data_IF_463205525676
#
_entry.id   IF_463205525676
#
_cell.length_a   1.000
_cell.length_b   1.000
_cell.length_c   1.000
_cell.angle_alpha   90.00
_cell.angle_beta   90.00
_cell.angle_gamma   90.00
#
_symmetry.space_group_name_H-M   'P 1'
#
loop_
_entity.id
_entity.type
_entity.pdbx_description
1 polymer ?
#
# COMPACT_ATOMS: atom_id res chain seq x y z
N UNK A 1 -26.10 -28.77 3.31
CA UNK A 1 -25.58 -27.58 3.25
C UNK A 1 -24.71 -26.88 2.31
N UNK A 2 -25.29 -26.52 1.15
CA UNK A 2 -23.79 -26.15 -0.55
C UNK A 2 -23.65 -24.88 0.05
N UNK A 3 -21.87 -24.79 0.38
CA UNK A 3 -21.15 -23.89 1.06
C UNK A 3 -21.34 -23.17 -1.06
N UNK A 4 -22.05 -22.15 -0.54
CA UNK A 4 -21.78 -21.16 -1.71
C UNK A 4 -20.16 -20.44 -1.76
N UNK A 5 -19.50 -21.24 -2.90
CA UNK A 5 -18.55 -20.83 -3.31
C UNK A 5 -18.86 -19.41 -4.36
N UNK A 6 -18.82 -18.74 -3.46
CA UNK A 6 -18.67 -17.23 -4.11
C UNK A 6 -17.43 -16.84 -4.60
N UNK A 7 -16.99 -16.98 -5.87
CA UNK A 7 -15.91 -16.10 -6.18
C UNK A 7 -15.59 -15.03 -6.55
N UNK A 8 -14.43 -14.25 -6.38
CA UNK A 8 -14.58 -12.67 -6.61
C UNK A 8 -13.60 -12.68 -7.59
N UNK A 9 -13.65 -11.59 -8.35
CA UNK A 9 -12.00 -11.05 -9.58
C UNK A 9 -11.30 -10.52 -8.29
N UNK A 10 -10.14 -11.14 -8.56
CA UNK A 10 -8.95 -10.46 -8.02
C UNK A 10 -8.47 -8.95 -8.48
N UNK A 11 -8.09 -8.16 -7.72
CA UNK A 11 -8.04 -6.33 -8.16
C UNK A 11 -6.40 -7.03 -8.57
N UNK A 12 -6.12 -7.43 -8.42
CA UNK A 12 -4.18 -7.47 -9.07
C UNK A 12 -4.83 -7.96 -10.54
N UNK A 13 -4.86 -9.28 -10.49
CA UNK A 13 -4.97 -10.61 -12.24
C UNK A 13 -5.78 -10.76 -12.54
N UNK A 14 -7.04 -10.01 -12.39
CA UNK A 14 -8.18 -10.26 -12.41
C UNK A 14 -9.18 -12.18 -12.44
N UNK A 15 -7.83 -13.17 -11.74
CA UNK A 15 -8.38 -14.57 -11.95
C UNK A 15 -9.49 -14.08 -10.31
N UNK A 16 -9.53 -16.14 -10.51
CA UNK A 16 -11.21 -16.11 -9.48
C UNK A 16 -10.49 -16.01 -8.28
N UNK A 17 -10.86 -15.32 -7.34
CA UNK A 17 -10.52 -15.72 -5.93
C UNK A 17 -11.44 -16.32 -5.34
N UNK A 18 -11.03 -17.22 -4.41
CA UNK A 18 -12.44 -17.83 -3.57
C UNK A 18 -12.40 -17.58 -2.29
N UNK A 19 -13.31 -17.97 -1.28
CA UNK A 19 -13.18 -17.61 0.02
C UNK A 19 -12.08 -18.63 0.84
N UNK A 20 -11.12 -17.66 1.21
CA UNK A 20 -10.01 -18.32 2.29
C UNK A 20 -10.23 -17.91 3.55
N UNK A 21 -11.09 -17.37 4.00
CA UNK A 21 -10.93 -16.61 5.87
C UNK A 21 -12.42 -15.75 6.02
N UNK A 22 -13.04 -16.54 6.85
CA UNK A 22 -14.27 -15.44 7.46
C UNK A 22 -14.58 -15.20 9.12
N UNK A 23 -14.56 -13.65 9.09
CA UNK A 23 -14.65 -13.73 10.55
C UNK A 23 -16.31 -12.58 10.59
N UNK A 24 -15.79 -11.23 10.90
CA UNK A 24 -17.16 -10.17 10.65
C UNK A 24 -17.30 -9.71 9.47
N UNK A 25 -16.14 -9.87 8.93
CA UNK A 25 -15.69 -9.88 7.06
C UNK A 25 -15.58 -11.19 6.33
N UNK A 26 -15.68 -11.25 5.02
CA UNK A 26 -15.32 -12.27 3.89
C UNK A 26 -13.65 -11.90 3.59
N UNK A 27 -12.57 -12.79 3.46
CA UNK A 27 -11.42 -12.64 2.79
C UNK A 27 -11.67 -13.30 1.60
N UNK A 28 -11.07 -13.53 0.73
CA UNK A 28 -10.75 -13.77 -0.78
C UNK A 28 -9.54 -14.20 -1.38
N UNK A 29 -8.98 -15.19 -1.66
CA UNK A 29 -7.19 -15.27 -1.78
C UNK A 29 -7.34 -16.09 -3.30
N UNK A 30 -6.52 -14.95 -3.89
CA UNK A 30 -6.50 -15.35 -5.28
C UNK A 30 -5.33 -16.64 -5.95
N UNK A 31 -5.95 -17.16 -6.30
CA UNK A 31 -4.81 -18.93 -6.59
C UNK A 31 -3.82 -18.29 -7.74
N UNK A 32 -3.40 -17.23 -8.52
CA UNK A 32 -2.64 -17.11 -9.34
C UNK A 32 -1.44 -15.85 -8.68
N UNK A 33 -1.65 -15.03 -7.73
CA UNK A 33 -1.20 -13.95 -7.68
C UNK A 33 -0.67 -14.10 -5.82
N UNK A 34 -1.93 -14.86 -5.37
CA UNK A 34 -1.77 -15.24 -3.64
C UNK A 34 -2.55 -13.90 -2.80
N UNK A 35 -3.09 -12.66 -3.73
CA UNK A 35 -3.47 -11.59 -3.30
C UNK A 35 -4.53 -12.30 -1.83
N UNK A 36 -4.52 -11.89 -0.29
CA UNK A 36 -5.43 -12.01 -0.04
C UNK A 36 -6.13 -10.56 0.32
N UNK A 37 -7.58 -10.15 0.03
CA UNK A 37 -8.20 -9.19 0.20
C UNK A 37 -10.18 -9.25 0.35
N UNK A 38 -10.86 -8.24 0.38
CA UNK A 38 -12.01 -8.42 0.78
C UNK A 38 -12.61 -6.81 0.10
N UNK A 39 -14.32 -7.03 0.10
CA UNK A 39 -14.77 -6.37 -0.63
C UNK A 39 -15.55 -5.33 0.43
N UNK A 40 -15.29 -5.47 1.37
CA UNK A 40 -16.13 -4.70 2.62
C UNK A 40 -15.67 -4.31 3.91
N UNK A 41 -15.70 -3.05 3.08
CA UNK A 41 -15.17 -1.67 3.63
C UNK A 41 -16.38 -0.79 4.48
N UNK A 42 -15.67 -0.06 5.87
CA UNK A 42 -16.41 0.55 6.26
C UNK A 42 -16.78 1.62 5.52
N UNK A 43 -17.86 2.08 6.23
CA UNK A 43 -18.83 3.43 5.69
C UNK A 43 -17.32 4.51 5.51
N UNK A 44 -17.98 5.90 4.76
CA UNK A 44 -17.18 6.65 4.91
C UNK A 44 -17.04 7.75 6.26
N UNK A 45 -17.89 7.95 6.99
CA UNK A 45 -17.50 8.59 8.19
C UNK A 45 -16.70 8.03 9.11
N UNK A 46 -17.40 5.95 9.33
CA UNK A 46 -16.06 5.42 9.80
C UNK A 46 -14.83 5.94 9.95
N UNK A 47 -14.84 5.70 8.75
CA UNK A 47 -13.53 5.73 8.09
C UNK A 47 -12.25 7.40 8.25
N UNK A 48 -13.22 8.00 8.02
CA UNK A 48 -12.98 9.57 8.68
C UNK A 48 -12.48 9.60 10.53
N UNK A 49 -13.68 9.16 11.09
CA UNK A 49 -13.54 9.27 12.65
C UNK A 49 -12.31 8.72 12.76
N UNK A 50 -11.79 7.62 12.39
CA UNK A 50 -11.01 6.12 12.78
C UNK A 50 -9.77 6.73 12.30
N UNK A 51 -9.49 7.27 10.99
CA UNK A 51 -8.35 8.14 10.51
C UNK A 51 -7.72 9.36 11.50
N UNK A 52 -8.62 9.98 11.78
CA UNK A 52 -8.20 11.26 12.68
C UNK A 52 -8.00 10.99 14.05
N UNK A 53 -8.54 9.81 14.47
CA UNK A 53 -8.38 9.07 15.93
C UNK A 53 -6.71 8.43 16.04
N UNK A 54 -6.17 7.96 14.70
CA UNK A 54 -5.20 7.48 14.40
C UNK A 54 -4.03 8.51 14.60
N UNK A 55 -4.42 9.67 13.40
CA UNK A 55 -3.51 10.94 13.59
C UNK A 55 -2.97 11.26 15.13
N UNK A 56 -4.12 11.60 15.80
CA UNK A 56 -3.72 12.20 16.91
C UNK A 56 -3.13 11.20 18.06
N UNK A 57 -3.37 10.18 17.66
CA UNK A 57 -2.04 9.16 18.56
C UNK A 57 -0.76 8.51 18.06
N UNK A 58 -0.27 9.84 17.13
CA UNK A 58 1.17 9.24 16.50
C UNK A 58 2.01 10.04 17.14
N UNK A 59 3.25 8.80 17.75
CA UNK A 59 4.37 9.05 18.17
C UNK A 59 5.50 9.31 17.38
N UNK A 60 5.56 11.09 17.13
CA UNK A 60 6.76 11.15 16.73
C UNK A 60 8.86 10.30 16.81
N UNK A 61 9.00 9.32 17.43
CA UNK A 61 9.91 8.82 17.52
C UNK A 61 9.71 7.77 16.18
N UNK A 62 8.44 7.36 16.22
CA UNK A 62 8.14 6.32 15.22
C UNK A 62 8.26 7.08 13.51
N UNK A 63 7.84 7.97 13.81
CA UNK A 63 8.15 8.47 12.02
C UNK A 63 9.58 9.15 12.21
N UNK A 64 10.20 9.43 12.83
CA UNK A 64 11.50 9.67 12.79
C UNK A 64 12.67 8.36 12.25
N UNK A 65 12.03 6.92 12.87
CA UNK A 65 12.45 5.71 12.43
C UNK A 65 11.97 4.84 11.22
N UNK A 66 10.64 5.53 10.89
CA UNK A 66 10.40 5.07 9.30
C UNK A 66 10.65 6.06 8.57
N UNK A 67 10.70 7.33 8.46
CA UNK A 67 11.53 7.82 7.75
C UNK A 67 13.46 7.91 7.37
N UNK A 68 14.06 7.56 8.42
CA UNK A 68 15.60 6.72 8.21
C UNK A 68 15.72 5.50 7.72
N UNK A 69 14.28 4.50 8.06
CA UNK A 69 14.12 3.39 7.25
C UNK A 69 14.24 3.41 6.06
N UNK A 70 12.84 4.55 5.26
CA UNK A 70 12.75 4.66 3.82
C UNK A 70 13.37 5.42 3.13
N UNK A 71 14.76 6.52 3.87
CA UNK A 71 15.74 6.67 3.09
C UNK A 71 16.88 5.99 3.53
N UNK A 72 16.76 5.05 4.36
CA UNK A 72 18.29 4.38 4.11
C UNK A 72 18.21 3.28 3.02
N UNK A 73 16.86 2.92 2.22
CA UNK A 73 16.62 2.07 0.99
C UNK A 73 16.66 3.10 -0.54
N UNK A 74 15.65 4.40 -0.16
CA UNK A 74 15.63 5.21 -1.48
C UNK A 74 17.43 5.58 -1.91
N UNK A 75 17.82 6.25 -0.81
CA UNK A 75 19.28 6.66 -0.81
C UNK A 75 20.39 5.85 -1.80
N UNK A 76 20.08 4.79 -1.61
CA UNK A 76 20.60 3.28 -2.27
C UNK A 76 20.33 3.18 -3.24
N UNK A 77 19.15 4.02 -4.09
CA UNK A 77 18.77 3.61 -5.10
C UNK A 77 18.98 4.42 -6.22
N UNK A 78 18.43 5.99 -5.36
CA UNK A 78 19.06 7.25 -6.34
C UNK A 78 18.67 8.34 -5.18
N UNK A 79 19.64 9.77 -5.28
CA UNK A 79 18.79 10.60 -4.86
C UNK A 79 18.06 11.25 -4.87
N UNK A 80 17.18 11.00 -4.17
CA UNK A 80 15.36 11.97 -4.29
C UNK A 80 15.74 13.22 -4.26
N UNK A 81 14.76 14.14 -5.28
CA UNK A 81 15.04 15.40 -5.40
C UNK A 81 13.59 16.21 -5.01
N UNK A 82 12.36 15.49 -5.67
CA UNK A 82 11.08 15.78 -5.09
C UNK A 82 10.58 14.32 -4.87
N UNK A 83 9.89 14.39 -3.95
CA UNK A 83 9.21 13.24 -3.43
C UNK A 83 7.42 13.85 -3.19
N UNK A 84 6.78 12.63 -3.73
CA UNK A 84 5.14 12.72 -3.16
C UNK A 84 5.03 12.03 -1.80
N UNK A 85 4.77 12.35 -0.64
CA UNK A 85 4.27 11.50 -0.08
C UNK A 85 2.32 11.22 0.04
N UNK A 86 2.25 10.23 -0.45
CA UNK A 86 0.91 9.60 -0.94
C UNK A 86 0.43 9.12 -0.12
N UNK A 87 -0.71 9.69 0.85
CA UNK A 87 -1.39 8.76 1.63
C UNK A 87 -0.82 9.58 2.95
N UNK A 88 -0.33 10.96 2.96
CA UNK A 88 0.37 11.41 4.11
C UNK A 88 0.14 11.40 5.32
N UNK A 89 -1.65 11.15 5.33
CA UNK A 89 -2.26 11.04 7.15
C UNK A 89 -1.80 12.68 7.64
N UNK A 90 -2.00 12.84 9.01
CA UNK A 90 -1.43 14.07 9.40
C UNK A 90 -0.12 14.54 8.98
N UNK A 91 0.33 14.19 8.13
CA UNK A 91 2.16 14.80 7.28
C UNK A 91 3.04 14.57 8.79
N UNK A 92 2.96 13.70 9.35
CA UNK A 92 3.79 13.57 10.40
C UNK A 92 5.24 12.63 9.48
N UNK A 93 5.14 12.21 9.03
CA UNK A 93 6.45 11.62 7.74
C UNK A 93 7.02 12.69 6.93
N UNK A 94 6.30 13.56 6.24
CA UNK A 94 6.44 14.85 5.39
C UNK A 94 7.28 15.73 6.49
N UNK A 95 6.85 16.08 7.78
CA UNK A 95 7.53 16.71 8.60
C UNK A 95 9.06 16.18 8.88
N UNK A 96 8.93 15.06 9.25
CA UNK A 96 10.03 14.46 9.54
C UNK A 96 11.42 14.20 8.04
N UNK A 97 10.76 13.93 6.77
CA UNK A 97 11.40 14.25 5.47
C UNK A 97 11.83 15.90 5.44
N UNK A 98 10.98 16.20 5.69
CA UNK A 98 11.34 18.44 5.56
C UNK A 98 12.60 18.42 6.40
N UNK A 99 12.34 18.03 7.32
CA UNK A 99 13.49 18.21 8.62
C UNK A 99 14.95 18.06 8.43
N UNK A 100 15.05 16.78 7.58
CA UNK A 100 16.07 16.25 6.70
C UNK A 100 16.79 16.68 5.61
N UNK A 101 15.94 17.97 5.09
CA UNK A 101 16.81 18.65 3.99
C UNK A 101 15.88 18.17 2.67
N UNK A 102 14.55 16.71 2.48
CA UNK A 102 14.03 16.86 1.46
C UNK A 102 12.95 17.67 0.84
N UNK A 103 12.84 18.03 -0.54
CA UNK A 103 11.62 18.49 -0.85
C UNK A 103 10.69 17.33 -1.02
N UNK A 104 9.16 17.61 -0.31
CA UNK A 104 8.46 16.78 0.09
C UNK A 104 6.89 17.35 -0.19
N UNK A 105 6.17 17.09 -0.90
CA UNK A 105 4.97 17.52 -0.99
C UNK A 105 3.66 16.43 -0.47
N UNK A 106 3.61 16.94 0.27
CA UNK A 106 2.23 15.76 1.08
C UNK A 106 0.61 15.67 0.35
N UNK A 107 0.48 14.49 0.34
CA UNK A 107 -1.20 14.28 -0.48
C UNK A 107 -1.72 13.43 0.54
N UNK A 108 -2.81 13.83 1.23
CA UNK A 108 -3.64 13.08 1.82
C UNK A 108 -5.35 13.22 1.41
N UNK A 109 -5.70 12.62 0.95
CA UNK A 109 -7.77 12.43 0.30
C UNK A 109 -8.35 13.58 1.62
N UNK A 110 -8.43 13.61 2.38
CA UNK A 110 -9.15 13.89 3.28
C UNK A 110 -8.91 15.20 3.62
N UNK A 111 -7.59 16.02 3.16
CA UNK A 111 -7.31 17.29 2.94
C UNK A 111 -6.95 17.80 1.79
N UNK A 112 -6.71 16.93 0.88
CA UNK A 112 -6.02 17.66 -0.31
C UNK A 112 -6.91 17.42 -1.49
N UNK A 113 -7.59 16.17 -1.37
CA UNK A 113 -8.61 15.75 -2.56
C UNK A 113 -7.62 14.38 -2.89
N UNK A 114 -8.26 13.60 -4.22
CA UNK A 114 -7.45 12.66 -4.67
C UNK A 114 -6.59 13.00 -5.67
N UNK A 115 -5.24 12.36 -5.83
CA UNK A 115 -4.20 12.59 -6.92
C UNK A 115 -5.20 13.31 -8.20
N UNK A 116 -5.49 12.53 -8.76
CA UNK A 116 -6.13 12.51 -10.07
C UNK A 116 -6.83 13.99 -9.93
N UNK A 117 -7.51 14.89 -9.39
CA UNK A 117 -7.96 16.06 -8.94
C UNK A 117 -6.59 17.23 -9.00
N UNK A 118 -5.37 16.71 -8.73
CA UNK A 118 -4.51 17.83 -8.50
C UNK A 118 -3.45 18.27 -9.49
N UNK A 119 -2.90 18.77 -9.73
CA UNK A 119 -2.03 20.25 -10.84
C UNK A 119 -0.86 20.35 -10.29
N UNK A 120 0.58 19.32 -10.15
CA UNK A 120 1.71 20.14 -10.07
C UNK A 120 2.42 20.48 -11.10
N UNK A 121 3.38 21.44 -11.03
CA UNK A 121 4.23 22.02 -11.57
C UNK A 121 5.04 21.24 -12.20
N UNK A 122 5.70 20.23 -11.69
CA UNK A 122 6.73 19.56 -12.07
C UNK A 122 6.05 17.93 -11.38
N UNK A 123 6.85 16.98 -12.14
CA UNK A 123 6.52 15.63 -11.69
C UNK A 123 7.55 15.16 -10.49
N UNK A 124 7.17 14.55 -9.66
CA UNK A 124 8.17 13.57 -8.73
C UNK A 124 8.78 12.40 -9.42
N UNK A 125 10.08 12.31 -8.77
CA UNK A 125 10.97 11.32 -9.14
C UNK A 125 10.62 10.12 -8.02
N UNK A 126 10.31 10.46 -6.64
CA UNK A 126 9.92 9.33 -5.64
C UNK A 126 8.85 9.76 -5.25
N UNK A 127 7.97 8.89 -5.25
CA UNK A 127 6.39 8.14 -4.39
C UNK A 127 6.77 7.51 -3.51
N UNK A 128 6.45 8.14 -2.35
CA UNK A 128 6.33 7.23 -1.26
C UNK A 128 4.88 7.13 -0.51
N UNK A 129 4.69 5.92 -0.11
CA UNK A 129 3.30 5.46 0.34
C UNK A 129 3.48 4.43 1.56
N UNK A 130 3.24 4.77 2.54
CA UNK A 130 3.72 4.44 4.12
C UNK A 130 1.94 3.58 4.59
N UNK A 131 1.76 2.70 4.40
CA UNK A 131 0.63 2.18 4.97
C UNK A 131 -0.21 2.84 4.20
N UNK A 132 -0.50 2.48 3.55
CA UNK A 132 -1.84 3.34 2.20
C UNK A 132 -2.37 2.14 1.05
N UNK A 133 -1.35 1.33 0.51
CA UNK A 133 -2.11 -0.13 -0.77
C UNK A 133 -3.00 -0.74 0.14
N UNK A 134 -2.78 -0.89 0.70
CA UNK A 134 -3.82 -1.81 1.74
C UNK A 134 -5.21 -1.49 1.68
N UNK A 135 -5.33 -0.14 1.36
CA UNK A 135 -6.63 0.66 1.86
C UNK A 135 -7.15 0.82 0.58
N UNK A 136 -6.43 0.81 -0.66
CA UNK A 136 -6.87 0.75 -2.35
C UNK A 136 -7.81 -0.02 -3.05
N UNK A 137 -9.31 0.11 -2.42
CA UNK A 137 -10.54 -0.41 -3.42
C UNK A 137 -9.88 -0.29 -4.91
N UNK A 138 -9.64 0.79 -5.31
CA UNK A 138 -9.40 1.19 -7.16
C UNK A 138 -7.60 0.47 -7.52
N UNK A 139 -6.93 -0.34 -7.02
CA UNK A 139 -5.69 0.01 -6.93
C UNK A 139 -5.13 0.25 -8.17
N UNK A 140 -5.39 -0.25 -9.10
CA UNK A 140 -4.70 0.26 -10.64
C UNK A 140 -5.17 1.63 -10.64
N UNK A 141 -6.47 1.99 -11.11
CA UNK A 141 -6.59 3.44 -10.79
C UNK A 141 -5.48 4.53 -9.95
N UNK A 142 -5.54 4.14 -8.87
CA UNK A 142 -4.54 4.87 -8.20
C UNK A 142 -2.89 5.05 -8.32
N UNK A 143 -2.82 3.84 -8.86
CA UNK A 143 -1.52 3.49 -9.14
C UNK A 143 -1.16 4.19 -10.92
N UNK A 144 -2.00 4.49 -11.64
CA UNK A 144 -2.15 4.77 -12.78
C UNK A 144 -1.88 6.56 -12.48
N UNK A 145 -2.30 7.10 -11.64
CA UNK A 145 -2.43 8.66 -11.08
C UNK A 145 -1.27 8.48 -10.96
N UNK A 146 -0.46 7.73 -10.29
CA UNK A 146 1.13 7.76 -9.15
C UNK A 146 2.07 7.75 -10.44
N UNK A 147 2.01 6.32 -11.50
CA UNK A 147 2.49 6.38 -12.39
C UNK A 147 2.30 7.86 -13.12
N UNK A 148 1.61 8.50 -13.87
CA UNK A 148 1.10 10.14 -14.54
C UNK A 148 1.99 10.83 -13.90
N UNK A 149 2.12 10.90 -12.28
CA UNK A 149 2.67 12.37 -11.39
C UNK A 149 4.25 11.58 -10.97
N UNK A 150 4.93 10.53 -11.62
CA UNK A 150 6.60 10.52 -11.93
C UNK A 150 6.92 10.62 -12.88
N UNK A 151 8.50 11.20 -12.59
CA UNK A 151 9.33 10.93 -13.67
C UNK A 151 9.49 9.89 -14.78
N UNK A 152 10.08 9.72 -15.59
CA UNK A 152 10.20 8.55 -16.99
C UNK A 152 11.41 7.60 -15.58
N UNK A 153 12.14 7.83 -14.47
CA UNK A 153 13.38 7.27 -13.92
C UNK A 153 12.19 7.53 -12.97
N UNK A 154 11.48 7.53 -12.29
CA UNK A 154 10.77 7.47 -11.18
C UNK A 154 10.44 5.92 -10.31
N UNK A 155 10.77 6.24 -8.81
CA UNK A 155 10.07 4.97 -7.90
C UNK A 155 9.03 5.28 -7.24
N UNK A 156 8.59 4.25 -6.62
CA UNK A 156 7.62 3.94 -6.21
C UNK A 156 7.90 3.16 -4.74
N UNK A 157 7.56 3.66 -3.49
CA UNK A 157 8.36 3.47 -2.09
C UNK A 157 7.10 2.77 -1.92
N UNK A 158 6.88 1.79 -1.21
CA UNK A 158 5.35 1.13 -0.92
C UNK A 158 6.13 0.36 0.50
N UNK A 159 5.59 0.62 1.98
CA UNK A 159 4.98 0.01 2.85
C UNK A 159 4.10 0.06 3.34
N UNK A 160 4.22 -1.59 3.39
CA UNK A 160 2.58 -2.39 3.69
C UNK A 160 3.03 -3.81 4.31
N UNK A 161 2.47 -4.16 5.42
CA UNK A 161 2.59 -5.24 5.93
C UNK A 161 2.21 -6.65 4.46
N UNK A 162 3.59 -7.53 4.24
CA UNK A 162 3.36 -9.02 3.65
C UNK A 162 2.84 -10.13 4.08
N UNK A 163 2.28 -11.05 3.82
CA UNK A 163 1.66 -12.35 4.44
C UNK A 163 2.85 -13.37 3.99
N UNK A 164 4.04 -13.30 3.64
CA UNK A 164 4.62 -13.88 3.54
C UNK A 164 5.40 -14.76 3.93
N UNK A 165 5.29 -14.60 5.65
CA UNK A 165 5.91 -15.55 6.88
C UNK A 165 4.57 -16.67 6.55
N UNK A 166 3.57 -16.87 6.20
CA UNK A 166 2.58 -17.54 6.53
C UNK A 166 1.60 -18.08 4.95
N UNK A 167 1.55 -17.01 3.89
CA UNK A 167 0.55 -17.30 2.89
C UNK A 167 0.81 -18.73 2.45
N UNK A 168 1.68 -19.63 2.36
CA UNK A 168 1.91 -20.60 1.49
C UNK A 168 2.03 -21.54 2.34
N UNK A 169 1.78 -21.58 3.95
CA UNK A 169 1.78 -22.40 4.75
C UNK A 169 0.59 -23.58 4.69
N UNK A 170 0.44 -24.84 5.11
CA UNK A 170 -0.43 -25.46 5.80
C UNK A 170 -1.46 -24.54 6.56
N UNK A 171 -0.77 -23.96 7.36
CA UNK A 171 -1.96 -23.16 8.55
C UNK A 171 -2.20 -21.33 8.45
N UNK A 172 -2.41 -21.36 6.84
CA UNK A 172 -2.17 -20.28 5.97
C UNK A 172 -3.52 -19.60 6.83
N UNK A 173 -5.11 -20.26 7.09
CA UNK A 173 -5.90 -19.71 7.10
C UNK A 173 -5.92 -19.55 8.76
N UNK A 174 -5.59 -20.28 9.64
CA UNK A 174 -5.50 -19.80 10.85
C UNK A 174 -4.42 -18.85 10.97
N UNK A 175 -3.32 -19.29 10.72
CA UNK A 175 -2.45 -17.18 11.09
C UNK A 175 -2.54 -16.41 10.62
N UNK A 176 -3.42 -16.27 9.40
CA UNK A 176 -4.41 -14.88 8.92
C UNK A 176 -4.83 -14.69 9.48
N UNK A 177 -5.91 -15.77 10.37
CA UNK A 177 -7.22 -15.38 11.22
C UNK A 177 -6.93 -14.68 12.44
N UNK A 178 -5.59 -14.98 13.12
CA UNK A 178 -4.45 -14.43 14.29
C UNK A 178 -3.76 -13.63 14.25
N UNK A 179 -3.79 -12.96 12.66
CA UNK A 179 -3.01 -12.02 12.27
C UNK A 179 -3.28 -10.35 12.88
N UNK A 180 -3.13 -9.77 13.46
CA UNK A 180 -3.56 -8.33 14.21
C UNK A 180 -3.66 -7.79 13.06
N UNK A 181 -2.67 -7.88 11.61
CA UNK A 181 -2.67 -6.54 10.60
C UNK A 181 -4.00 -6.93 9.86
N UNK A 182 -4.73 -7.58 9.61
CA UNK A 182 -6.37 -7.80 9.30
C UNK A 182 -7.35 -7.48 10.37
N UNK A 183 -6.74 -6.66 11.11
CA UNK A 183 -7.90 -6.61 12.30
C UNK A 183 -8.99 -4.61 12.02
N UNK A 184 -7.51 -4.39 11.32
CA UNK A 184 -7.60 -3.09 11.15
C UNK A 184 -9.17 -2.86 9.86
N UNK A 185 -10.31 -2.49 9.98
CA UNK A 185 -11.21 -2.87 9.15
C UNK A 185 -11.24 -2.12 7.89
N UNK A 186 -10.29 -0.71 7.43
CA UNK A 186 -9.88 -0.14 6.19
C UNK A 186 -8.80 -0.62 5.88
N UNK A 187 -8.16 -2.16 5.80
CA UNK A 187 -7.23 -2.97 5.28
C UNK A 187 -8.43 -3.97 4.44
N UNK A 188 -8.21 -3.51 3.18
CA UNK A 188 -8.96 -4.83 2.09
C UNK A 188 -7.86 -5.23 0.85
N UNK A 189 -6.43 -5.39 1.03
CA UNK A 189 -5.78 -5.86 0.40
C UNK A 189 -4.47 -6.13 0.98
N UNK A 190 -4.02 -7.39 1.19
CA UNK A 190 -3.13 -8.36 2.03
C UNK A 190 -1.72 -8.63 0.81
N UNK A 191 -0.89 -7.96 0.58
CA UNK A 191 0.12 -8.67 -0.31
C UNK A 191 1.13 -9.75 0.07
N UNK A 192 1.49 -10.24 -0.68
CA UNK A 192 2.95 -11.32 -0.67
C UNK A 192 3.82 -10.96 -1.85
N UNK A 193 4.86 -11.53 -1.72
CA UNK A 193 6.08 -11.36 -2.74
C UNK A 193 5.58 -11.97 -4.00
N UNK A 194 4.49 -13.12 -4.38
CA UNK A 194 4.09 -13.43 -5.42
C UNK A 194 2.92 -12.39 -6.22
N UNK A 195 2.09 -11.95 -5.08
CA UNK A 195 1.39 -10.43 -5.82
C UNK A 195 2.30 -9.41 -6.24
N UNK A 196 2.85 -9.22 -5.65
CA UNK A 196 4.40 -7.97 -6.08
C UNK A 196 4.61 -8.13 -7.19
N UNK A 197 5.45 -9.58 -7.77
CA UNK A 197 5.95 -10.23 -8.88
C UNK A 197 5.01 -10.33 -9.91
N UNK A 198 3.51 -10.27 -9.54
CA UNK A 198 2.50 -10.47 -10.57
C UNK A 198 2.12 -8.96 -11.52
N UNK A 199 2.34 -7.90 -10.19
CA UNK A 199 1.90 -6.62 -10.45
C UNK A 199 3.19 -6.04 -11.36
N UNK A 200 4.76 -6.69 -11.21
CA UNK A 200 5.42 -6.24 -11.74
C UNK A 200 5.42 -6.62 -13.02
N UNK A 201 5.19 -8.14 -13.52
CA UNK A 201 4.52 -8.66 -14.48
C UNK A 201 3.84 -7.39 -15.89
N UNK A 202 2.69 -7.33 -15.07
CA UNK A 202 1.58 -6.53 -15.60
C UNK A 202 2.43 -5.83 -16.17
N UNK A 203 2.85 -4.69 -15.32
CA UNK A 203 3.53 -3.50 -15.90
C UNK A 203 4.94 -3.40 -16.41
N UNK A 204 5.29 -4.57 -16.63
CA UNK A 204 7.04 -3.78 -17.07
C UNK A 204 7.73 -3.41 -16.09
N UNK A 205 7.77 -3.67 -14.63
CA UNK A 205 8.53 -2.95 -13.72
C UNK A 205 9.33 -4.04 -13.07
N UNK A 206 10.50 -3.32 -12.73
CA UNK A 206 11.50 -3.71 -11.64
C UNK A 206 11.06 -3.66 -10.23
N UNK A 207 11.73 -4.80 -9.07
CA UNK A 207 10.79 -4.57 -7.77
C UNK A 207 12.16 -5.16 -7.54
N UNK A 208 12.41 -4.22 -6.37
CA UNK A 208 13.38 -4.49 -5.21
C UNK A 208 12.21 -4.51 -3.15
N UNK A 209 12.35 -6.12 -3.30
CA UNK A 209 11.90 -6.11 -1.68
C UNK A 209 12.38 -6.38 -0.52
N UNK A 210 12.01 -5.81 0.50
CA UNK A 210 13.03 -5.21 1.62
C UNK A 210 12.15 -5.81 3.22
N UNK A 211 12.41 -6.87 3.37
CA UNK A 211 11.87 -7.88 4.36
C UNK A 211 10.71 -8.02 3.95
N UNK A 212 9.67 -8.58 5.20
CA UNK A 212 8.11 -8.17 4.99
C UNK A 212 7.54 -7.17 5.24
N UNK A 213 7.52 -6.01 4.97
CA UNK A 213 6.84 -4.63 4.94
C UNK A 213 7.48 -3.50 3.87
N UNK A 214 8.57 -3.84 2.83
CA UNK A 214 8.72 -2.98 1.90
C UNK A 214 8.92 -3.09 0.77
N UNK A 215 8.70 -2.75 -0.36
CA UNK A 215 9.44 -2.84 -2.04
C UNK A 215 9.50 -1.51 -2.36
N UNK A 216 10.28 -1.35 -3.64
CA UNK A 216 10.51 -0.36 -4.32
C UNK A 216 9.98 -1.07 -5.70
N UNK A 217 8.66 0.32 -6.52
CA UNK A 217 9.12 0.01 -7.59
C UNK A 217 9.51 0.56 -8.77
N UNK A 218 10.32 0.55 -9.80
CA UNK A 218 10.72 1.09 -10.80
C UNK A 218 10.04 0.91 -12.38
N UNK A 219 10.04 1.76 -12.85
CA UNK A 219 9.66 1.47 -14.30
C UNK A 219 11.23 0.55 -15.31
N UNK A 220 10.46 -0.53 -16.70
CA UNK A 220 11.59 -0.71 -17.03
C UNK A 220 11.85 0.52 -17.74
N UNK A 221 12.90 0.87 -18.71
CA UNK A 221 13.54 1.49 -19.26
C UNK A 221 12.92 1.43 -20.99
#
# INVERSE_FOLDING_TARGET
MEQETTIEPCRVCGAGASLFFKDSRRFYKCPDCLLVFTNEMPDPKFQETFYKGQWDAQDTLFWQKQADKLLSVITKIKQPRRILDFGSGSGALTKQLRHRGYDVTPLEPMINGYLMDQSYPHKFDTVIAVEVFEHLLNLWEEINEIEKALTYDGIIVISTQLTNPFIDSPDAVERFGAWWYKNDLTHVNFFCNRTIAVMAEMRDWYIDIYGDSLFVVKKQA
#
